data_IF_302961611456
#
_entry.id   IF_302961611456
#
_cell.length_a   1.000
_cell.length_b   1.000
_cell.length_c   1.000
_cell.angle_alpha   90.00
_cell.angle_beta   90.00
_cell.angle_gamma   90.00
#
_symmetry.space_group_name_H-M   'P 1'
#
loop_
_entity.id
_entity.type
_entity.pdbx_description
1 polymer ?
#
# COMPACT_ATOMS: atom_id res chain seq x y z
N UNK A 1 -21.74 -10.76 -5.40
CA UNK A 1 -21.05 -10.12 -4.35
C UNK A 1 -20.01 -9.08 -4.84
N UNK A 2 -19.81 -8.20 -4.55
CA UNK A 2 -18.77 -7.34 -5.34
C UNK A 2 -17.82 -7.52 -4.04
N UNK A 3 -16.26 -7.60 -4.69
CA UNK A 3 -14.79 -7.60 -3.75
C UNK A 3 -14.43 -6.45 -3.47
N UNK A 4 -14.19 -6.44 -2.54
CA UNK A 4 -13.32 -5.21 -1.67
C UNK A 4 -12.56 -4.47 -2.68
N UNK A 5 -13.09 -3.37 -2.31
CA UNK A 5 -11.48 -2.36 -3.24
C UNK A 5 -10.04 -2.37 -1.93
N UNK A 6 -9.31 -2.41 -2.40
CA UNK A 6 -7.94 -2.30 -1.79
C UNK A 6 -7.01 -1.07 -2.03
N UNK A 7 -6.84 -0.03 -1.24
CA UNK A 7 -5.96 0.90 -1.64
C UNK A 7 -4.43 -0.11 -0.66
N UNK A 8 -3.28 -0.03 -1.10
CA UNK A 8 -2.14 -0.07 -0.89
C UNK A 8 -1.16 1.19 -0.47
N UNK A 9 -0.84 1.57 0.56
CA UNK A 9 -0.68 3.25 1.08
C UNK A 9 0.51 2.82 1.69
N UNK A 10 1.59 3.70 0.70
CA UNK A 10 3.24 3.75 0.33
C UNK A 10 3.08 4.88 0.96
N UNK A 11 4.18 5.35 2.10
CA UNK A 11 4.66 6.85 1.67
C UNK A 11 6.01 6.77 1.67
N UNK A 12 6.17 7.82 0.97
CA UNK A 12 7.79 7.85 0.14
C UNK A 12 8.41 8.96 0.37
N UNK A 13 9.97 8.97 0.92
CA UNK A 13 10.59 9.95 1.09
C UNK A 13 12.21 9.80 0.71
N UNK A 14 12.11 10.48 -0.31
CA UNK A 14 13.66 10.53 -0.86
C UNK A 14 13.95 8.67 -1.46
N UNK A 15 13.38 8.58 -2.42
CA UNK A 15 13.15 7.15 -2.71
C UNK A 15 12.96 7.35 -4.58
N UNK A 16 13.81 8.45 -4.76
CA UNK A 16 14.30 8.14 -6.16
C UNK A 16 14.53 7.07 -6.73
N UNK A 17 15.47 6.37 -5.94
CA UNK A 17 16.20 5.51 -6.53
C UNK A 17 15.53 3.40 -6.17
N UNK A 18 14.67 3.34 -5.44
CA UNK A 18 13.99 2.68 -4.76
C UNK A 18 12.73 2.60 -5.55
N UNK A 19 11.96 3.53 -6.31
CA UNK A 19 10.82 3.26 -6.62
C UNK A 19 10.54 2.64 -8.03
N UNK A 20 11.86 3.11 -8.88
CA UNK A 20 11.65 2.33 -9.96
C UNK A 20 11.37 0.73 -10.01
N UNK A 21 11.99 0.79 -8.87
CA UNK A 21 12.02 -0.89 -8.58
C UNK A 21 10.97 -1.80 -8.05
N UNK A 22 10.46 -1.15 -7.05
CA UNK A 22 9.91 -1.60 -6.09
C UNK A 22 7.99 -0.91 -6.86
N UNK A 23 7.95 0.04 -7.34
CA UNK A 23 6.24 0.53 -8.01
C UNK A 23 5.91 -0.44 -8.96
N UNK A 24 6.43 -1.06 -10.14
CA UNK A 24 6.22 -2.47 -10.78
C UNK A 24 5.62 -3.48 -10.03
N UNK A 25 6.62 -3.84 -8.62
CA UNK A 25 5.98 -4.66 -7.66
C UNK A 25 4.62 -4.96 -7.32
N UNK A 26 4.77 -3.56 -6.57
CA UNK A 26 3.22 -3.32 -5.92
C UNK A 26 2.11 -3.51 -7.30
N UNK A 27 2.58 -2.86 -8.35
CA UNK A 27 1.03 -3.44 -9.14
C UNK A 27 1.21 -4.42 -9.33
N UNK A 28 2.10 -5.48 -9.88
CA UNK A 28 2.07 -6.69 -10.60
C UNK A 28 1.20 -7.08 -8.80
N UNK A 29 1.07 -7.28 -7.61
CA UNK A 29 0.56 -7.82 -6.28
C UNK A 29 -0.62 -7.00 -6.80
N UNK A 30 -1.17 -6.00 -6.58
CA UNK A 30 -2.62 -5.94 -6.79
C UNK A 30 -3.30 -6.36 -7.91
N UNK A 31 -2.30 -6.68 -9.32
CA UNK A 31 -3.41 -7.45 -10.11
C UNK A 31 -3.11 -8.90 -10.14
N UNK A 32 -2.57 -9.46 -9.43
CA UNK A 32 -2.71 -11.05 -9.31
C UNK A 32 -3.45 -11.12 -8.10
N UNK A 33 -3.46 -10.19 -7.22
CA UNK A 33 -5.04 -10.38 -6.19
C UNK A 33 -6.02 -10.27 -6.84
N UNK A 34 -6.26 -9.24 -7.71
CA UNK A 34 -7.04 -9.31 -8.62
C UNK A 34 -7.83 -10.39 -9.37
N UNK A 35 -6.74 -11.28 -9.88
CA UNK A 35 -6.96 -12.22 -11.14
C UNK A 35 -7.36 -13.44 -10.06
N UNK A 36 -6.91 -13.29 -8.97
CA UNK A 36 -7.03 -14.31 -8.00
C UNK A 36 -8.66 -14.49 -7.53
N UNK A 37 -9.26 -13.17 -7.48
CA UNK A 37 -10.33 -13.02 -7.07
C UNK A 37 -10.59 -12.62 -5.91
N UNK A 38 -9.69 -11.96 -5.32
CA UNK A 38 -9.74 -11.60 -3.91
C UNK A 38 -10.12 -10.26 -3.51
N UNK A 39 -9.55 -9.12 -4.51
CA UNK A 39 -10.31 -7.72 -4.32
C UNK A 39 -10.72 -7.24 -5.75
N UNK A 40 -10.78 -5.89 -5.47
CA UNK A 40 -12.23 -5.21 -6.98
C UNK A 40 -10.30 -5.04 -7.87
N UNK A 41 -11.06 -4.82 -9.03
CA UNK A 41 -9.81 -4.47 -9.97
C UNK A 41 -9.72 -2.88 -10.27
N UNK A 42 -10.91 -2.38 -9.24
CA UNK A 42 -10.51 -0.96 -9.14
C UNK A 42 -9.77 -0.94 -7.73
N UNK A 43 -9.05 -1.95 -7.14
CA UNK A 43 -7.95 -1.72 -6.34
C UNK A 43 -7.08 -0.73 -6.84
N UNK A 44 -6.10 0.36 -5.68
CA UNK A 44 -5.44 1.26 -5.84
C UNK A 44 -3.88 1.05 -5.18
N UNK A 45 -2.72 1.75 -5.94
CA UNK A 45 -1.45 1.48 -5.19
C UNK A 45 -1.34 3.53 -4.91
N UNK A 46 -1.37 3.81 -3.82
CA UNK A 46 -1.44 5.08 -3.13
C UNK A 46 0.00 5.36 -2.51
N UNK A 47 0.93 6.54 -3.51
CA UNK A 47 2.04 6.79 -3.08
C UNK A 47 1.87 7.67 -2.43
N UNK A 48 2.06 8.24 -1.20
CA UNK A 48 2.21 9.51 -0.63
C UNK A 48 3.47 10.16 -0.15
N UNK A 49 3.92 11.16 -1.24
CA UNK A 49 5.09 12.12 -1.18
C UNK A 49 5.07 12.88 0.25
N UNK A 50 5.71 12.41 0.95
CA UNK A 50 6.08 12.97 2.38
C UNK A 50 7.21 13.97 2.07
N UNK A 51 7.08 15.21 1.29
CA UNK A 51 8.04 16.07 1.32
C UNK A 51 9.36 16.03 0.59
N UNK A 52 9.97 14.94 -0.33
CA UNK A 52 10.83 14.93 -1.36
C UNK A 52 11.76 16.02 -1.66
N UNK A 53 12.86 15.72 -1.68
CA UNK A 53 13.84 17.05 -2.26
C UNK A 53 14.71 16.22 -3.59
N UNK A 54 14.28 15.08 -3.74
CA UNK A 54 14.72 14.75 -4.91
C UNK A 54 13.52 14.24 -6.14
N UNK A 55 13.51 13.43 -7.26
CA UNK A 55 12.93 13.43 -7.95
C UNK A 55 11.71 12.29 -7.67
N UNK A 56 12.01 11.77 -6.23
CA UNK A 56 10.37 10.62 -5.72
C UNK A 56 9.13 11.32 -6.61
N UNK A 57 8.81 12.97 -6.32
CA UNK A 57 7.13 13.17 -6.65
C UNK A 57 7.21 13.09 -8.09
N UNK A 58 8.26 13.45 -9.04
CA UNK A 58 8.04 13.14 -10.66
C UNK A 58 7.60 11.96 -10.68
N UNK A 59 8.45 10.92 -10.11
CA UNK A 59 8.31 9.36 -10.54
C UNK A 59 6.73 9.17 -10.31
N UNK A 60 6.39 9.51 -8.97
CA UNK A 60 4.67 9.29 -8.33
C UNK A 60 3.95 9.57 -10.11
N UNK A 61 4.19 10.88 -10.13
CA UNK A 61 3.13 11.74 -10.93
C UNK A 61 3.27 11.09 -12.59
N UNK A 62 4.42 10.60 -12.81
CA UNK A 62 5.08 9.83 -13.73
C UNK A 62 4.28 8.18 -13.47
N UNK A 63 4.14 7.66 -12.95
CA UNK A 63 3.76 6.23 -12.48
C UNK A 63 1.63 6.25 -12.89
N UNK A 64 1.71 7.65 -12.30
CA UNK A 64 -0.07 7.34 -12.02
C UNK A 64 -0.26 7.90 -13.40
N UNK A 65 0.05 8.78 -14.23
CA UNK A 65 -0.22 9.08 -15.56
C UNK A 65 0.52 7.74 -16.74
N UNK A 66 1.05 6.40 -16.30
CA UNK A 66 0.95 5.91 -17.03
C UNK A 66 -0.47 4.76 -17.03
N UNK A 67 -0.46 3.90 -15.32
CA UNK A 67 -1.05 3.12 -14.95
C UNK A 67 -2.58 3.70 -14.29
N UNK A 68 -3.82 3.48 -14.39
CA UNK A 68 -4.64 4.25 -13.58
C UNK A 68 -4.89 3.22 -12.07
N UNK A 69 -4.23 2.31 -12.01
CA UNK A 69 -3.98 1.78 -10.55
C UNK A 69 -3.34 2.82 -9.49
N UNK A 70 -2.15 3.25 -10.54
CA UNK A 70 -1.24 4.45 -9.22
C UNK A 70 -1.67 5.56 -9.43
N UNK A 71 -1.91 5.98 -7.84
CA UNK A 71 -2.54 7.44 -7.65
C UNK A 71 -1.25 7.83 -7.00
N UNK A 72 -1.00 9.48 -6.64
CA UNK A 72 -0.08 9.60 -5.74
C UNK A 72 -0.74 11.57 -4.90
N UNK A 73 -0.53 11.37 -3.95
CA UNK A 73 -0.52 12.58 -3.00
C UNK A 73 0.99 13.30 -3.06
N UNK A 74 0.67 14.36 -2.17
CA UNK A 74 1.99 15.24 -2.12
C UNK A 74 1.95 15.87 -0.86
N UNK A 75 2.35 15.78 0.21
CA UNK A 75 2.96 16.89 1.35
C UNK A 75 3.36 17.69 0.87
N UNK A 76 2.98 19.04 1.24
CA UNK A 76 3.61 20.21 1.32
C UNK A 76 5.49 20.31 1.77
N UNK A 77 5.43 19.39 2.71
CA UNK A 77 6.63 19.08 3.69
C UNK A 77 6.69 18.21 4.00
N UNK A 78 7.96 17.42 4.34
CA UNK A 78 8.23 16.66 5.32
C UNK A 78 8.05 16.52 6.40
N UNK A 79 6.80 15.39 7.15
CA UNK A 79 5.99 15.64 8.17
C UNK A 79 6.18 14.39 8.85
N UNK A 80 6.94 13.52 8.39
CA UNK A 80 7.70 12.30 9.13
C UNK A 80 6.35 11.11 8.43
N UNK A 81 7.17 9.54 8.58
CA UNK A 81 6.48 8.95 8.46
C UNK A 81 5.26 7.97 8.83
N UNK A 82 5.10 8.78 9.65
CA UNK A 82 3.47 8.54 10.37
C UNK A 82 2.37 9.33 9.81
N UNK A 83 2.63 10.60 9.82
CA UNK A 83 1.82 11.51 9.12
C UNK A 83 1.55 11.69 8.10
N UNK A 84 2.71 10.78 6.96
CA UNK A 84 2.95 10.64 5.60
C UNK A 84 1.28 9.17 5.21
N UNK A 85 1.29 8.37 6.16
CA UNK A 85 0.67 7.04 6.54
C UNK A 85 -0.84 7.63 6.92
N UNK A 86 -0.82 8.03 7.86
CA UNK A 86 -2.63 8.70 8.18
C UNK A 86 -2.89 9.81 6.68
N UNK A 87 -2.05 10.61 6.08
CA UNK A 87 -2.46 11.51 5.17
C UNK A 87 -3.47 10.16 4.04
N UNK A 88 -2.08 9.52 3.60
CA UNK A 88 -2.92 8.11 2.97
C UNK A 88 -3.69 7.22 3.25
N UNK A 89 -4.39 6.85 4.40
CA UNK A 89 -5.24 6.42 5.01
C UNK A 89 -6.46 7.67 5.16
N UNK A 90 -6.28 8.73 5.32
CA UNK A 90 -7.42 9.79 5.22
C UNK A 90 -8.22 9.81 3.68
N UNK A 91 -7.19 9.82 2.78
CA UNK A 91 -7.26 9.29 1.40
C UNK A 91 -8.08 8.69 1.11
N UNK A 92 -7.92 7.40 1.47
CA UNK A 92 -8.68 6.45 0.89
C UNK A 92 -9.72 6.13 1.96
N UNK A 93 -10.01 6.68 3.08
CA UNK A 93 -11.02 6.77 3.76
C UNK A 93 -12.11 7.89 2.93
N UNK A 94 -11.89 8.84 2.11
CA UNK A 94 -12.98 9.67 1.27
C UNK A 94 -13.19 9.28 0.32
N UNK A 95 -12.42 7.76 -0.30
CA UNK A 95 -12.95 7.32 -1.78
C UNK A 95 -13.92 6.05 -1.00
N UNK A 96 -14.17 5.53 -2.60
CA UNK A 96 -14.86 4.42 -1.89
C UNK A 96 -13.86 2.81 -1.45
N UNK A 97 -12.96 3.34 -1.13
CA UNK A 97 -11.94 1.88 -0.33
C UNK A 97 -12.53 1.19 0.43
N UNK A 98 -12.56 -0.25 0.40
CA UNK A 98 -13.09 -0.89 1.71
C UNK A 98 -11.84 -1.12 2.46
N UNK A 99 -10.71 -1.59 2.21
CA UNK A 99 -9.56 -1.86 3.06
C UNK A 99 -8.40 -1.63 2.56
N UNK A 100 -7.35 -1.02 3.37
CA UNK A 100 -6.19 -0.32 3.49
C UNK A 100 -5.10 -1.70 3.92
N UNK A 101 -3.91 -1.41 2.87
CA UNK A 101 -2.83 -1.83 3.59
C UNK A 101 -1.67 -0.93 3.80
N UNK A 102 -0.74 -0.90 4.23
CA UNK A 102 0.07 0.30 4.58
C UNK A 102 1.45 -0.63 4.17
N UNK A 103 2.50 -0.12 3.85
CA UNK A 103 3.57 -0.69 3.32
C UNK A 103 5.19 0.29 3.45
N UNK A 104 5.63 -0.19 3.29
CA UNK A 104 7.12 0.74 3.16
C UNK A 104 7.25 0.78 1.69
N UNK A 105 7.86 2.13 0.74
CA UNK A 105 8.65 1.74 -0.16
C UNK A 105 9.46 0.84 -0.59
N UNK A 106 10.56 0.59 0.36
CA UNK A 106 11.74 0.33 -0.04
C UNK A 106 12.12 -1.41 -0.39
N UNK A 107 10.82 -1.81 -0.32
CA UNK A 107 10.64 -3.30 -0.41
C UNK A 107 11.45 -4.30 0.78
N UNK A 108 11.59 -3.72 1.69
CA UNK A 108 11.54 -4.66 3.37
C UNK A 108 10.67 -5.57 3.30
N UNK A 109 9.06 -5.18 3.26
CA UNK A 109 8.17 -5.54 3.62
C UNK A 109 8.10 -6.78 3.06
N UNK A 110 7.53 -7.90 3.13
CA UNK A 110 6.83 -8.82 2.24
C UNK A 110 6.05 -8.99 1.81
N UNK A 111 5.99 -8.15 0.66
CA UNK A 111 5.22 -8.15 -0.19
C UNK A 111 4.25 -9.42 -0.30
N UNK A 112 4.58 -10.40 -0.44
CA UNK A 112 3.58 -11.58 -0.68
C UNK A 112 2.70 -11.98 0.63
N UNK A 113 3.16 -11.45 1.40
CA UNK A 113 2.48 -11.03 2.97
C UNK A 113 1.17 -10.64 3.00
N UNK A 114 0.68 -9.70 1.56
CA UNK A 114 -0.74 -9.44 1.18
C UNK A 114 -1.75 -10.47 0.79
N UNK A 115 -1.66 -11.25 0.10
CA UNK A 115 -2.19 -12.49 0.25
C UNK A 115 -2.90 -12.84 1.09
N UNK A 116 -2.26 -13.31 2.30
CA UNK A 116 -2.92 -13.60 3.72
C UNK A 116 -3.45 -12.78 4.25
N UNK A 117 -2.88 -11.41 4.51
CA UNK A 117 -3.84 -10.18 5.30
C UNK A 117 -5.39 -9.84 4.66
N UNK A 118 -4.98 -10.06 2.78
CA UNK A 118 -6.30 -9.80 2.53
C UNK A 118 -7.38 -11.05 2.98
N UNK A 119 -6.95 -12.05 2.61
CA UNK A 119 -7.68 -13.62 2.97
C UNK A 119 -8.38 -13.80 4.89
N UNK A 120 -7.39 -12.89 5.28
CA UNK A 120 -7.44 -12.82 7.00
C UNK A 120 -8.77 -12.12 6.60
N UNK A 121 -9.11 -10.34 6.06
CA UNK A 121 -10.11 -9.97 6.10
C UNK A 121 -10.91 -10.75 5.62
N UNK A 122 -10.96 -11.01 4.24
CA UNK A 122 -12.37 -12.10 3.88
C UNK A 122 -12.79 -12.97 5.32
N UNK A 123 -12.13 -13.09 5.53
CA UNK A 123 -12.61 -14.74 7.06
C UNK A 123 -13.38 -13.62 8.34
N UNK A 124 -13.34 -12.57 8.28
CA UNK A 124 -13.54 -11.46 8.67
C UNK A 124 -12.94 -10.62 9.69
N UNK A 125 -11.76 -10.48 9.36
CA UNK A 125 -10.50 -9.95 10.52
C UNK A 125 -10.80 -8.86 10.39
N UNK A 126 -11.06 -7.53 11.63
CA UNK A 126 -11.16 -6.09 10.73
C UNK A 126 -9.76 -5.70 10.41
N UNK A 127 -8.85 -6.12 11.52
CA UNK A 127 -7.25 -5.39 11.93
C UNK A 127 -6.60 -6.80 11.36
N UNK A 128 -5.58 -6.42 10.64
CA UNK A 128 -4.45 -7.81 10.80
C UNK A 128 -3.33 -7.25 10.81
N UNK A 129 -2.37 -7.59 11.46
CA UNK A 129 -0.63 -7.06 11.79
C UNK A 129 -0.02 -8.48 10.76
N UNK A 130 1.05 -7.52 10.24
CA UNK A 130 2.57 -8.02 9.78
C UNK A 130 2.61 -8.19 11.11
N UNK A 131 3.94 -9.00 11.83
CA UNK A 131 4.58 -8.81 12.32
C UNK A 131 6.22 -9.81 12.57
N UNK A 132 7.16 -8.63 11.90
CA UNK A 132 8.67 -9.18 12.01
C UNK A 132 8.91 -10.19 12.55
N UNK A 133 9.76 -11.21 12.16
CA UNK A 133 10.44 -11.73 12.82
C UNK A 133 11.56 -11.46 13.59
N UNK A 134 12.07 -11.92 14.35
CA UNK A 134 13.33 -11.83 15.02
C UNK A 134 14.75 -11.81 14.10
N UNK A 135 14.53 -12.83 12.76
CA UNK A 135 15.25 -13.04 11.96
C UNK A 135 15.48 -12.53 10.84
N UNK A 136 14.61 -11.23 10.59
CA UNK A 136 14.47 -10.05 9.39
C UNK A 136 13.75 -10.35 8.56
N UNK A 137 13.75 -11.69 8.38
CA UNK A 137 13.32 -12.32 6.75
C UNK A 137 11.32 -13.03 6.74
N UNK A 138 11.31 -13.21 8.15
CA UNK A 138 10.14 -14.17 8.55
C UNK A 138 8.88 -12.85 8.94
N UNK A 139 7.97 -12.97 8.67
CA UNK A 139 7.05 -12.42 8.31
C UNK A 139 5.54 -13.06 9.38
N UNK A 140 5.05 -13.28 10.24
CA UNK A 140 3.71 -13.68 10.69
C UNK A 140 2.79 -13.00 11.59
N UNK A 141 1.47 -13.47 11.13
CA UNK A 141 0.36 -12.87 11.41
C UNK A 141 -0.35 -12.96 12.40
N UNK A 142 -1.29 -11.58 13.22
CA UNK A 142 -1.83 -11.33 14.14
C UNK A 142 -3.25 -11.60 13.24
N UNK A 143 -4.22 -12.05 14.15
CA UNK A 143 -5.58 -11.49 13.70
C UNK A 143 -6.30 -10.88 14.72
N UNK A 144 -7.22 -9.96 14.65
CA UNK A 144 -7.85 -9.24 15.66
C UNK A 144 -9.78 -9.32 15.03
N UNK A 145 -10.58 -9.64 15.80
CA UNK A 145 -11.79 -9.37 15.55
C UNK A 145 -12.33 -8.29 16.41
N UNK A 146 -13.13 -7.40 15.98
CA UNK A 146 -14.02 -7.06 16.43
C UNK A 146 -15.27 -7.90 17.52
N UNK A 147 -15.34 -6.56 18.31
CA UNK A 147 -16.03 -8.06 19.61
C UNK A 147 -17.01 -7.48 19.77
#
# INVERSE_FOLDING_TARGET
MSKPILWIVIPCYNEEQVLPITAPLFLKKINDLSAAGLVSEKSRVLFVNDGSRDATWSLIQKFASEDEHFIGISQSRNRGHQNAVLAGLMEAKASDCDVTISIDCDGQDDINAMDEMVQKYLDGAEVVYGVRSRRDTDTFFKRFTAE
#
